data_IF_066810522711
#
_entry.id   IF_066810522711
#
_cell.length_a   1.000
_cell.length_b   1.000
_cell.length_c   1.000
_cell.angle_alpha   90.00
_cell.angle_beta   90.00
_cell.angle_gamma   90.00
#
_symmetry.space_group_name_H-M   'P 1'
#
loop_
_entity.id
_entity.type
_entity.pdbx_description
1 polymer ?
#
# COMPACT_ATOMS: atom_id res chain seq x y z
N UNK A 1 10.91 17.19 3.10
CA UNK A 1 12.42 16.55 3.30
C UNK A 1 12.70 15.83 4.36
N UNK A 2 12.98 15.72 5.66
CA UNK A 2 12.91 14.40 6.71
C UNK A 2 11.97 13.37 6.92
N UNK A 3 10.77 13.47 6.69
CA UNK A 3 9.90 12.14 6.36
C UNK A 3 10.19 11.63 4.86
N UNK A 4 10.63 12.01 3.62
CA UNK A 4 10.88 12.02 2.50
C UNK A 4 12.44 11.48 2.64
N UNK A 5 13.30 11.91 3.62
CA UNK A 5 14.56 10.92 4.19
C UNK A 5 14.33 9.30 4.38
N UNK A 6 13.58 10.01 5.63
CA UNK A 6 13.29 8.47 6.42
C UNK A 6 12.41 7.42 5.29
N UNK A 7 11.50 7.71 4.61
CA UNK A 7 11.12 6.57 3.31
C UNK A 7 12.41 6.27 2.84
N UNK A 8 13.55 6.79 1.98
CA UNK A 8 14.91 6.65 1.28
C UNK A 8 15.30 5.37 2.33
N UNK A 9 15.84 5.85 3.58
CA UNK A 9 16.30 5.36 4.94
C UNK A 9 15.91 4.16 4.97
N UNK A 10 14.30 3.42 5.36
CA UNK A 10 13.91 1.92 5.26
C UNK A 10 14.17 1.12 3.93
N UNK A 11 15.00 2.03 2.55
CA UNK A 11 14.87 0.90 1.27
C UNK A 11 16.36 1.43 1.61
N UNK A 12 17.31 1.70 1.74
CA UNK A 12 18.78 1.80 2.35
C UNK A 12 19.06 1.17 3.06
N UNK A 13 18.23 0.91 4.07
CA UNK A 13 18.84 -0.44 5.24
C UNK A 13 18.44 -1.60 5.04
N UNK A 14 17.24 -2.09 4.68
CA UNK A 14 16.32 -3.34 3.94
C UNK A 14 17.22 -3.88 2.92
N UNK A 15 18.15 -2.88 1.99
CA UNK A 15 18.42 -3.38 0.63
C UNK A 15 20.15 -3.19 0.34
N UNK A 16 20.58 -2.91 1.56
CA UNK A 16 21.87 -2.59 1.91
C UNK A 16 23.03 -3.26 1.09
N UNK A 17 23.05 -4.85 1.08
CA UNK A 17 23.35 -5.71 0.69
C UNK A 17 23.72 -6.18 -0.84
N UNK A 18 21.75 -4.99 -1.42
CA UNK A 18 21.65 -5.50 -2.78
C UNK A 18 22.29 -4.31 -3.50
N UNK A 19 22.53 -3.16 -2.50
CA UNK A 19 22.81 -2.20 -3.38
C UNK A 19 24.32 -1.82 -3.22
N UNK A 20 25.09 -3.00 -2.17
CA UNK A 20 26.31 -2.66 -2.84
C UNK A 20 27.20 -3.84 -3.26
N UNK A 21 26.45 -4.78 -3.90
CA UNK A 21 26.53 -5.83 -4.29
C UNK A 21 27.34 -5.35 -6.11
N UNK A 22 28.19 -5.98 -6.48
CA UNK A 22 29.35 -5.58 -7.35
C UNK A 22 28.12 -6.15 -8.51
N UNK A 23 27.37 -6.92 -8.12
CA UNK A 23 26.31 -7.40 -9.59
C UNK A 23 25.18 -6.60 -9.67
N UNK A 24 24.87 -5.43 -8.74
CA UNK A 24 23.69 -4.75 -8.59
C UNK A 24 23.62 -3.86 -10.27
N UNK A 25 24.51 -3.12 -10.74
CA UNK A 25 24.17 -2.45 -12.03
C UNK A 25 24.04 -3.64 -12.89
N UNK A 26 24.59 -4.69 -13.35
CA UNK A 26 23.74 -5.77 -14.38
C UNK A 26 22.56 -6.80 -14.10
N UNK A 27 22.16 -6.86 -12.63
CA UNK A 27 20.96 -6.90 -12.35
C UNK A 27 20.02 -6.21 -12.51
N UNK A 28 20.05 -4.95 -12.42
CA UNK A 28 19.48 -3.82 -12.81
C UNK A 28 18.84 -3.55 -13.90
N UNK A 29 19.91 -4.03 -14.71
CA UNK A 29 19.84 -4.28 -16.69
C UNK A 29 19.39 -5.01 -16.93
N UNK A 30 19.41 -6.46 -16.42
CA UNK A 30 18.07 -7.54 -16.37
C UNK A 30 16.83 -7.34 -16.28
N UNK A 31 16.75 -6.93 -15.17
CA UNK A 31 15.28 -6.24 -14.58
C UNK A 31 14.34 -5.66 -15.66
N UNK A 32 15.04 -4.65 -16.23
CA UNK A 32 15.01 -3.42 -16.81
C UNK A 32 14.58 -3.62 -18.07
N UNK A 33 15.85 -5.11 -19.35
CA UNK A 33 15.68 -5.36 -20.37
C UNK A 33 14.33 -6.40 -20.33
N UNK A 34 13.88 -7.24 -19.06
CA UNK A 34 12.88 -7.53 -19.30
C UNK A 34 11.70 -6.66 -18.70
N UNK A 35 11.71 -5.84 -18.20
CA UNK A 35 10.38 -4.73 -17.87
C UNK A 35 10.32 -3.74 -19.59
N UNK A 36 11.18 -3.47 -20.33
CA UNK A 36 11.06 -3.28 -21.62
C UNK A 36 10.42 -4.09 -22.45
N UNK A 37 11.01 -5.82 -22.68
CA UNK A 37 10.13 -6.16 -23.18
C UNK A 37 8.54 -7.15 -23.01
N UNK A 38 8.22 -6.49 -21.62
CA UNK A 38 6.48 -6.36 -21.43
C UNK A 38 7.02 -7.98 -20.60
N UNK A 39 8.13 -8.95 -20.56
CA UNK A 39 8.20 -9.82 -19.72
C UNK A 39 8.17 -9.86 -18.05
N UNK A 40 7.15 -9.63 -17.58
CA UNK A 40 7.03 -9.36 -16.21
C UNK A 40 7.66 -10.63 -15.30
N UNK A 41 7.63 -12.00 -15.86
CA UNK A 41 7.67 -13.37 -15.73
C UNK A 41 9.76 -12.99 -15.20
N UNK A 42 9.26 -12.93 -16.17
CA UNK A 42 11.69 -13.31 -15.92
C UNK A 42 12.03 -11.42 -15.38
N UNK A 43 10.91 -10.64 -15.28
CA UNK A 43 11.31 -9.09 -14.37
C UNK A 43 11.27 -9.78 -12.72
N UNK A 44 10.42 -10.10 -12.51
CA UNK A 44 9.70 -10.77 -11.25
C UNK A 44 10.41 -12.65 -10.86
N UNK A 45 10.86 -13.04 -11.68
CA UNK A 45 11.05 -14.46 -11.43
C UNK A 45 9.74 -15.45 -11.12
N UNK A 46 8.48 -15.34 -11.81
CA UNK A 46 7.77 -15.88 -11.69
C UNK A 46 7.62 -17.25 -12.76
N UNK A 47 7.46 -18.35 -11.74
CA UNK A 47 7.72 -19.24 -12.44
C UNK A 47 9.09 -20.26 -11.92
N UNK A 48 10.47 -19.30 -11.63
CA UNK A 48 11.91 -19.59 -11.63
C UNK A 48 11.38 -21.19 -10.35
N UNK A 49 12.27 -22.06 -11.44
CA UNK A 49 12.91 -23.11 -10.53
C UNK A 49 13.80 -22.66 -9.07
N UNK A 50 14.68 -21.05 -9.57
CA UNK A 50 15.20 -20.82 -9.03
C UNK A 50 14.59 -19.86 -7.96
N UNK A 51 14.25 -19.96 -7.08
CA UNK A 51 13.42 -19.10 -5.88
C UNK A 51 14.40 -17.70 -5.66
N UNK A 52 16.04 -18.11 -5.47
CA UNK A 52 16.58 -17.14 -4.71
C UNK A 52 17.13 -15.95 -5.34
N UNK A 53 17.49 -16.60 -7.07
CA UNK A 53 17.75 -16.24 -7.89
C UNK A 53 16.18 -14.96 -8.24
N UNK A 54 14.98 -15.73 -8.09
CA UNK A 54 14.34 -14.90 -8.26
C UNK A 54 13.54 -13.97 -7.23
N UNK A 55 13.71 -13.99 -5.59
CA UNK A 55 13.89 -13.01 -4.87
C UNK A 55 14.72 -12.26 -4.39
N UNK A 56 16.27 -12.01 -5.41
CA UNK A 56 17.23 -11.24 -5.95
C UNK A 56 16.64 -10.23 -7.15
N UNK A 57 16.16 -10.74 -7.82
CA UNK A 57 15.39 -9.99 -8.92
C UNK A 57 13.97 -9.16 -8.17
N UNK A 58 13.79 -9.38 -7.62
CA UNK A 58 12.82 -8.42 -7.15
C UNK A 58 13.21 -7.82 -5.23
N UNK A 59 13.98 -8.09 -5.03
CA UNK A 59 15.03 -6.98 -4.26
C UNK A 59 15.75 -5.62 -5.00
N UNK A 60 16.09 -6.44 -6.13
CA UNK A 60 16.91 -5.05 -7.09
C UNK A 60 16.05 -4.50 -7.35
N UNK A 61 14.76 -4.79 -7.78
CA UNK A 61 13.77 -3.78 -8.41
C UNK A 61 13.14 -2.89 -7.05
N UNK A 62 12.66 -3.38 -5.94
CA UNK A 62 12.67 -2.86 -4.64
C UNK A 62 13.41 -1.87 -4.45
N UNK A 63 14.80 -2.47 -4.57
CA UNK A 63 16.09 -1.06 -4.14
C UNK A 63 15.92 -0.02 -5.52
N UNK A 64 16.08 -0.01 -6.34
CA UNK A 64 15.86 0.70 -7.84
C UNK A 64 14.32 1.92 -7.83
N UNK A 65 13.83 0.88 -8.24
CA UNK A 65 12.41 1.38 -8.67
C UNK A 65 11.42 2.15 -7.45
N UNK A 66 11.23 1.59 -6.38
CA UNK A 66 10.21 1.39 -5.40
C UNK A 66 10.55 3.01 -4.69
N UNK A 67 11.38 3.73 -4.19
CA UNK A 67 11.99 4.75 -3.36
C UNK A 67 11.01 5.74 -4.08
N UNK A 68 11.50 5.84 -5.12
CA UNK A 68 10.66 7.06 -5.47
C UNK A 68 9.17 7.05 -5.51
N UNK A 69 8.59 6.15 -5.99
CA UNK A 69 7.55 5.74 -5.82
C UNK A 69 6.91 5.41 -4.76
N UNK A 70 7.44 5.18 -3.81
CA UNK A 70 7.03 5.03 -1.98
C UNK A 70 6.93 6.48 -1.80
N UNK A 71 7.76 7.32 -2.10
CA UNK A 71 7.82 8.77 -1.82
C UNK A 71 6.74 9.68 -2.76
N UNK A 72 6.13 9.08 -3.81
CA UNK A 72 4.92 9.51 -4.57
C UNK A 72 4.13 9.24 -4.14
N UNK A 73 3.52 7.88 -3.84
CA UNK A 73 2.17 7.06 -3.14
C UNK A 73 2.05 7.28 -1.98
N UNK A 74 2.98 7.94 -0.67
CA UNK A 74 2.81 9.01 0.24
C UNK A 74 1.89 10.08 -0.03
N UNK A 75 2.58 11.01 -1.09
CA UNK A 75 2.25 12.12 -1.45
C UNK A 75 1.08 12.03 -1.48
N UNK A 76 0.48 11.16 -2.59
CA UNK A 76 -0.58 10.78 -3.03
C UNK A 76 -1.94 10.70 -1.75
N UNK A 77 -1.67 9.76 -0.57
CA UNK A 77 -2.00 9.01 0.16
C UNK A 77 -2.41 10.34 1.45
N UNK A 78 -1.49 10.95 1.66
CA UNK A 78 -1.43 12.16 2.32
C UNK A 78 -2.75 13.55 1.49
N UNK A 79 -2.33 13.60 0.47
CA UNK A 79 -3.56 14.45 -0.37
C UNK A 79 -4.63 13.41 -0.95
N UNK A 80 -5.26 12.77 -1.14
CA UNK A 80 -6.70 12.16 -0.74
C UNK A 80 -7.41 12.22 0.63
N UNK A 81 -6.44 12.07 1.85
CA UNK A 81 -6.66 11.95 3.40
C UNK A 81 -6.61 13.83 3.75
N UNK A 82 -6.12 14.96 3.15
CA UNK A 82 -6.24 16.06 3.25
C UNK A 82 -7.53 16.86 2.79
N UNK A 83 -8.27 15.84 1.54
CA UNK A 83 -8.93 16.52 1.07
C UNK A 83 -10.54 15.80 1.53
N UNK A 84 -10.56 14.63 2.73
CA UNK A 84 -11.56 14.45 3.62
C UNK A 84 -11.39 13.13 2.91
N UNK A 85 -11.71 12.58 1.89
CA UNK A 85 -11.54 11.39 0.95
C UNK A 85 -11.22 9.85 1.64
N UNK A 86 -10.74 9.43 2.76
CA UNK A 86 -10.16 8.42 3.87
C UNK A 86 -11.10 8.74 4.77
N UNK A 87 -11.82 9.97 5.63
CA UNK A 87 -12.53 10.23 6.72
C UNK A 87 -13.73 8.96 6.77
N UNK A 88 -14.26 8.40 5.01
CA UNK A 88 -15.75 7.12 6.12
C UNK A 88 -15.32 6.10 5.36
N UNK A 89 -13.37 5.83 5.25
CA UNK A 89 -12.59 4.34 5.54
C UNK A 89 -12.74 3.87 6.99
N UNK A 90 -12.23 5.34 7.85
CA UNK A 90 -11.73 5.15 9.13
C UNK A 90 -12.82 4.89 10.24
N UNK A 91 -12.63 3.42 10.16
CA UNK A 91 -13.14 2.40 11.33
C UNK A 91 -12.34 2.85 12.84
N UNK A 92 -13.36 3.16 13.91
CA UNK A 92 -12.69 2.63 15.36
C UNK A 92 -13.16 1.37 15.28
N UNK A 93 -12.25 0.19 15.30
CA UNK A 93 -12.51 -1.50 15.85
C UNK A 93 -13.06 -1.12 17.34
N UNK A 94 -14.13 -2.17 17.31
CA UNK A 94 -14.58 -2.77 18.44
C UNK A 94 -13.71 -3.37 19.70
N UNK A 95 -12.68 -2.94 19.71
CA UNK A 95 -12.01 -3.52 20.78
C UNK A 95 -12.26 -4.27 22.06
N UNK A 96 -12.61 -4.98 22.46
CA UNK A 96 -12.38 -5.83 23.56
C UNK A 96 -13.05 -5.23 24.57
N UNK A 97 -13.79 -3.85 24.89
CA UNK A 97 -13.98 -3.09 25.83
C UNK A 97 -14.85 -4.12 27.26
N UNK A 98 -15.50 -4.99 26.10
CA UNK A 98 -17.04 -6.01 26.97
C UNK A 98 -15.78 -7.07 27.89
N UNK A 99 -14.75 -7.17 26.86
CA UNK A 99 -13.78 -8.41 28.02
C UNK A 99 -12.37 -7.33 28.77
N UNK A 100 -12.64 -5.89 28.79
CA UNK A 100 -11.67 -5.29 29.86
C UNK A 100 -12.78 -4.64 31.00
N UNK A 101 -14.31 -4.47 30.75
CA UNK A 101 -15.30 -4.49 31.64
C UNK A 101 -15.87 -5.97 32.38
N UNK A 102 -15.81 -6.97 31.96
CA UNK A 102 -15.85 -8.15 32.36
C UNK A 102 -14.42 -8.73 33.57
N UNK A 103 -13.35 -8.20 33.07
CA UNK A 103 -12.23 -8.43 34.18
C UNK A 103 -12.37 -7.46 35.50
N UNK A 104 -12.82 -6.44 35.25
CA UNK A 104 -12.73 -5.07 36.19
C UNK A 104 -14.25 -5.39 37.41
N UNK A 105 -14.90 -6.04 36.80
CA UNK A 105 -16.38 -6.42 37.31
C UNK A 105 -16.20 -7.58 38.22
N UNK A 106 -14.91 -8.89 37.62
CA UNK A 106 -14.28 -9.90 38.72
C UNK A 106 -13.46 -9.65 39.43
N UNK A 107 -12.96 -8.08 39.86
CA UNK A 107 -11.91 -7.84 40.32
C UNK A 107 -13.11 -7.03 41.83
N UNK A 108 -13.75 -6.60 42.16
CA UNK A 108 -14.37 -5.51 42.62
C UNK A 108 -15.39 -6.43 43.89
N UNK A 109 -14.85 -8.13 43.47
CA UNK A 109 -15.36 -9.04 44.69
C UNK A 109 -14.63 -9.95 45.33
N UNK A 110 -13.87 -9.57 45.73
CA UNK A 110 -13.17 -10.17 47.09
C UNK A 110 -12.48 -9.46 48.03
N UNK A 111 -12.87 -8.54 49.36
CA UNK A 111 -12.61 -8.63 50.09
C UNK A 111 -12.60 -10.29 51.20
N UNK A 112 -12.28 -10.59 52.10
CA UNK A 112 -11.18 -10.26 53.19
C UNK A 112 -9.96 -10.86 53.94
N UNK A 113 -9.08 -10.46 54.75
CA UNK A 113 -7.86 -10.88 55.81
C UNK A 113 -6.89 -10.88 55.01
N UNK A 114 -5.71 -10.08 56.30
CA UNK A 114 -4.57 -10.11 56.42
C UNK A 114 -3.95 -10.98 57.38
N UNK A 115 -3.10 -10.98 58.50
CA UNK A 115 -1.48 -10.60 57.39
C UNK A 115 -0.41 -11.31 57.26
N UNK A 116 0.75 -11.61 57.05
CA UNK A 116 1.99 -10.58 57.41
C UNK A 116 3.04 -10.91 56.77
N UNK A 117 3.78 -10.09 57.02
CA UNK A 117 5.97 -10.37 56.38
C UNK A 117 6.47 -8.87 56.07
N UNK A 118 7.24 -8.37 56.55
CA UNK A 118 8.16 -7.28 56.13
C UNK A 118 9.28 -8.04 54.94
N UNK A 119 9.57 -7.30 54.04
CA UNK A 119 10.83 -6.53 53.82
C UNK A 119 11.18 -6.00 52.35
N UNK A 120 11.69 -4.66 52.30
CA UNK A 120 12.68 -3.77 51.35
C UNK A 120 12.04 -3.46 49.85
N UNK A 121 12.01 -2.38 50.08
CA UNK A 121 12.14 -1.67 48.56
C UNK A 121 13.49 -1.83 48.15
N UNK A 122 14.26 -1.79 46.97
CA UNK A 122 14.78 -0.37 46.45
C UNK A 122 14.44 0.33 45.32
N UNK A 123 13.98 1.74 45.12
CA UNK A 123 14.23 2.35 44.04
C UNK A 123 13.15 2.32 42.55
N UNK A 124 12.65 2.48 42.18
CA UNK A 124 12.31 3.17 41.11
C UNK A 124 12.81 3.78 39.90
N UNK A 125 13.35 3.08 38.89
CA UNK A 125 13.25 3.59 37.45
C UNK A 125 12.19 3.71 36.41
N UNK A 126 11.39 4.97 36.86
CA UNK A 126 10.29 5.29 35.85
C UNK A 126 10.51 5.30 34.45
N UNK A 127 10.17 3.62 34.41
CA UNK A 127 9.38 3.72 33.18
C UNK A 127 8.03 4.04 32.85
N UNK A 128 7.91 5.24 32.04
CA UNK A 128 6.95 5.79 31.57
C UNK A 128 6.12 4.96 30.78
N UNK A 129 4.24 4.57 31.61
CA UNK A 129 3.89 3.08 30.84
C UNK A 129 2.82 3.73 29.88
N UNK A 130 4.01 2.99 28.55
CA UNK A 130 3.15 2.84 27.39
C UNK A 130 1.34 2.58 27.28
N UNK A 131 0.62 3.73 27.69
CA UNK A 131 -0.47 4.10 27.55
C UNK A 131 -1.11 3.18 26.24
N UNK A 132 -1.34 2.13 26.03
CA UNK A 132 -2.16 1.71 24.95
C UNK A 132 -3.37 2.41 24.32
N UNK A 133 -3.29 2.88 23.11
CA UNK A 133 -4.24 4.03 22.86
C UNK A 133 -5.96 2.88 22.82
N UNK A 134 -6.49 3.63 23.67
CA UNK A 134 -7.87 2.96 23.64
C UNK A 134 -8.23 4.48 22.15
N UNK A 135 -9.36 3.65 21.56
CA UNK A 135 -9.80 4.28 20.44
C UNK A 135 -9.19 4.70 19.09
N UNK A 136 -8.15 3.75 18.40
CA UNK A 136 -7.61 3.70 17.31
C UNK A 136 -8.34 3.79 16.01
N UNK A 137 -8.38 4.74 15.07
CA UNK A 137 -9.03 4.83 13.74
C UNK A 137 -8.17 3.87 13.22
N UNK A 138 -8.75 2.76 12.40
CA UNK A 138 -7.92 1.68 11.40
C UNK A 138 -8.33 2.29 10.17
N UNK A 139 -7.10 1.67 9.33
CA UNK A 139 -7.36 2.21 7.62
C UNK A 139 -6.84 0.64 7.57
N UNK A 140 -8.05 0.16 6.69
CA UNK A 140 -7.83 -0.74 5.48
C UNK A 140 -6.95 -0.52 4.04
N UNK A 141 -6.24 -1.57 3.79
CA UNK A 141 -5.68 -1.21 2.79
C UNK A 141 -5.62 -2.36 1.84
N UNK A 142 -6.36 -2.61 0.65
CA UNK A 142 -5.87 -3.75 -0.39
C UNK A 142 -5.26 -3.50 -1.51
N UNK A 143 -3.84 -3.53 -1.71
CA UNK A 143 -3.16 -2.87 -2.71
C UNK A 143 -2.72 -4.46 -3.36
N UNK A 144 -2.80 -3.87 -4.47
CA UNK A 144 -2.68 -4.90 -5.92
C UNK A 144 -1.40 -4.65 -6.67
N UNK A 145 -1.05 -5.50 -6.74
CA UNK A 145 0.65 -4.90 -7.11
C UNK A 145 1.95 -5.41 -6.35
N UNK A 146 3.05 -4.34 -7.01
CA UNK A 146 4.29 -4.69 -6.50
C UNK A 146 4.94 -4.68 -5.14
N UNK A 147 3.64 -4.08 -4.48
CA UNK A 147 4.11 -3.93 -3.16
C UNK A 147 4.85 -3.74 -1.70
N UNK A 148 6.36 -3.31 -2.93
CA UNK A 148 7.08 -2.50 -1.81
C UNK A 148 7.35 -1.31 -1.94
N UNK A 149 6.89 -0.83 -2.77
CA UNK A 149 6.29 0.87 -2.67
C UNK A 149 5.65 1.32 -2.13
N UNK A 150 4.15 0.51 -2.15
CA UNK A 150 2.81 0.62 -1.19
C UNK A 150 3.32 0.29 0.02
N UNK A 151 3.59 -0.33 0.51
CA UNK A 151 4.36 -0.92 1.90
C UNK A 151 4.91 0.06 2.95
N UNK A 152 6.02 0.53 2.64
CA UNK A 152 6.45 2.43 2.58
C UNK A 152 6.28 3.10 2.59
N UNK A 153 5.10 3.49 1.94
CA UNK A 153 4.03 4.57 1.11
C UNK A 153 2.82 4.65 2.77
N UNK A 154 2.74 3.60 3.14
CA UNK A 154 1.42 3.15 3.94
C UNK A 154 2.57 3.31 5.19
N UNK A 155 3.44 3.19 6.08
CA UNK A 155 4.22 3.17 6.67
C UNK A 155 4.39 4.95 6.87
N UNK A 156 5.19 5.67 5.66
CA UNK A 156 4.98 6.86 6.00
C UNK A 156 4.21 8.25 6.17
N UNK A 157 2.57 7.54 5.16
CA UNK A 157 1.28 8.13 5.45
C UNK A 157 0.93 7.65 7.26
N UNK A 158 1.46 6.67 7.50
CA UNK A 158 1.09 6.57 9.08
C UNK A 158 2.14 6.92 9.89
N UNK A 159 2.55 7.25 9.62
CA UNK A 159 3.97 8.22 10.35
C UNK A 159 3.78 9.75 11.18
N UNK A 160 2.58 10.11 9.71
CA UNK A 160 2.21 11.73 10.84
C UNK A 160 1.23 11.41 11.17
N UNK A 161 0.18 10.27 11.88
CA UNK A 161 -0.84 10.41 12.61
C UNK A 161 -1.00 9.24 13.54
N UNK A 162 -0.20 8.61 13.73
CA UNK A 162 -0.03 7.40 14.27
C UNK A 162 -0.59 7.89 16.24
N UNK A 163 0.65 9.17 16.63
CA UNK A 163 0.44 9.73 17.84
C UNK A 163 -1.08 10.11 17.70
N UNK A 164 -1.93 10.83 16.73
CA UNK A 164 -3.20 10.99 16.95
C UNK A 164 -4.21 9.98 16.81
N UNK A 165 -3.92 8.62 16.90
CA UNK A 165 -4.12 7.23 17.33
C UNK A 165 -4.72 6.49 15.96
N UNK A 166 -4.29 6.73 14.72
CA UNK A 166 -4.19 6.43 13.64
C UNK A 166 -3.37 5.28 12.73
N UNK A 167 -3.89 3.76 13.01
CA UNK A 167 -3.32 2.66 12.68
C UNK A 167 -3.67 1.94 11.54
N UNK A 168 -3.37 1.17 11.12
CA UNK A 168 -2.96 0.71 9.44
C UNK A 168 -2.95 -1.08 9.51
N UNK A 169 -4.14 -1.72 8.34
CA UNK A 169 -3.62 -2.96 8.47
C UNK A 169 -3.83 -2.86 6.51
N UNK A 170 -2.79 -3.43 5.93
CA UNK A 170 -2.50 -3.53 4.98
C UNK A 170 -2.32 -4.71 4.29
N UNK A 171 -3.42 -5.63 3.16
CA UNK A 171 -2.93 -6.71 2.32
C UNK A 171 -2.42 -6.63 0.81
N UNK A 172 -1.53 -7.23 0.98
CA UNK A 172 -0.67 -6.77 -0.43
C UNK A 172 -0.81 -8.51 -1.30
N UNK A 173 -1.47 -8.29 -2.57
CA UNK A 173 -1.68 -9.54 -3.54
C UNK A 173 -0.83 -9.14 -4.72
N UNK A 174 0.01 -9.88 -5.24
CA UNK A 174 0.45 -9.87 -6.51
C UNK A 174 1.29 -11.52 -6.99
N UNK A 175 1.47 -11.62 -8.29
CA UNK A 175 1.60 -12.90 -8.98
C UNK A 175 3.00 -13.47 -8.64
N UNK A 176 4.50 -12.28 -8.11
CA UNK A 176 5.49 -12.65 -8.05
C UNK A 176 5.81 -12.90 -6.06
N UNK A 177 6.48 -13.25 -5.88
CA UNK A 177 6.94 -14.06 -4.38
C UNK A 177 7.07 -13.00 -3.90
N UNK A 178 6.89 -11.65 -3.72
CA UNK A 178 7.80 -10.18 -2.84
C UNK A 178 7.22 -10.74 -1.24
N UNK A 179 7.08 -11.27 -0.63
CA UNK A 179 6.56 -11.60 0.44
C UNK A 179 8.13 -11.71 1.63
N UNK A 180 9.12 -12.00 1.22
CA UNK A 180 10.58 -11.57 1.34
C UNK A 180 10.81 -10.22 1.39
N UNK A 181 10.31 -9.84 0.40
CA UNK A 181 10.81 -7.99 0.41
C UNK A 181 9.79 -7.12 1.48
N UNK A 182 8.37 -7.44 1.33
CA UNK A 182 7.60 -7.16 2.18
C UNK A 182 7.82 -7.14 3.47
N UNK A 183 8.03 -8.81 4.19
CA UNK A 183 8.50 -8.51 5.51
C UNK A 183 9.89 -7.83 5.78
N UNK A 184 11.14 -8.00 5.27
CA UNK A 184 11.84 -7.29 4.89
C UNK A 184 11.62 -5.45 5.09
N UNK A 185 10.91 -5.06 4.34
CA UNK A 185 10.42 -3.45 4.39
C UNK A 185 9.43 -3.07 5.90
N UNK A 186 8.59 -4.06 5.90
CA UNK A 186 7.85 -3.94 7.27
C UNK A 186 8.63 -3.91 8.30
N UNK A 187 9.94 -4.70 8.61
CA UNK A 187 10.60 -4.91 9.37
C UNK A 187 11.57 -3.14 9.63
N UNK A 188 12.28 -2.54 8.22
CA UNK A 188 12.79 -1.45 8.51
C UNK A 188 11.94 -0.42 8.79
N UNK A 189 10.21 -0.27 8.57
CA UNK A 189 9.43 0.60 9.04
C UNK A 189 9.50 0.63 11.04
N UNK A 190 9.22 -0.51 11.04
CA UNK A 190 8.71 -0.47 12.79
C UNK A 190 9.72 -1.35 13.47
N UNK A 191 11.06 -1.26 13.29
CA UNK A 191 12.19 -1.39 13.96
C UNK A 191 13.68 -0.46 13.92
N UNK A 192 13.93 0.09 14.86
CA UNK A 192 14.85 1.29 15.28
C UNK A 192 15.83 1.18 13.86
N UNK A 193 16.39 2.01 13.59
CA UNK A 193 17.59 1.95 12.15
C UNK A 193 18.69 1.49 13.07
N UNK A 194 19.59 0.60 12.31
CA UNK A 194 20.61 -0.25 13.32
C UNK A 194 21.59 0.90 13.25
N UNK A 195 21.93 1.59 13.14
CA UNK A 195 23.24 2.76 12.99
C UNK A 195 22.77 3.92 13.38
N UNK A 196 21.42 4.08 13.98
CA UNK A 196 20.93 4.97 14.75
C UNK A 196 19.74 4.27 16.16
N UNK A 197 19.83 3.43 16.67
CA UNK A 197 19.19 2.93 17.63
C UNK A 197 18.74 3.67 18.99
N UNK A 198 18.73 4.51 18.76
CA UNK A 198 18.05 5.93 20.17
C UNK A 198 16.92 6.05 18.95
N UNK A 199 16.96 6.40 17.79
CA UNK A 199 15.61 6.91 17.17
C UNK A 199 14.67 6.12 16.71
N UNK A 200 13.17 6.13 17.38
CA UNK A 200 12.19 5.55 17.05
C UNK A 200 12.21 5.17 16.02
N UNK A 201 11.09 3.85 15.54
CA UNK A 201 10.51 3.24 14.45
C UNK A 201 10.30 4.46 14.04
N UNK A 202 9.78 4.40 12.26
CA UNK A 202 9.00 5.06 11.22
C UNK A 202 7.78 4.34 12.12
N UNK A 203 7.30 3.69 12.49
CA UNK A 203 5.57 3.66 12.62
C UNK A 203 5.73 2.62 14.07
N UNK A 204 5.88 2.59 15.49
CA UNK A 204 5.82 1.40 16.43
C UNK A 204 4.94 0.24 15.90
N UNK A 205 5.21 -0.96 16.09
CA UNK A 205 4.56 -2.24 15.50
C UNK A 205 3.26 -2.28 15.74
N UNK A 206 2.76 -1.54 16.94
CA UNK A 206 1.39 -1.62 17.32
C UNK A 206 0.52 -0.65 16.53
N UNK A 207 1.14 -0.28 15.44
CA UNK A 207 -0.19 0.60 14.41
C UNK A 207 0.13 0.15 13.11
N UNK A 208 0.78 -0.53 12.12
CA UNK A 208 0.86 -0.77 10.88
C UNK A 208 0.77 -2.71 11.60
N UNK A 209 0.09 -3.13 10.50
CA UNK A 209 0.17 -4.52 10.43
C UNK A 209 -0.49 -5.03 8.73
N UNK A 210 0.65 -5.87 8.18
CA UNK A 210 0.39 -6.56 6.77
C UNK A 210 0.23 -8.28 6.63
N UNK A 211 -0.61 -8.28 5.42
CA UNK A 211 -0.30 -9.91 5.16
C UNK A 211 0.30 -9.82 3.09
N UNK A 212 1.49 -10.61 3.66
CA UNK A 212 1.19 -10.70 1.68
C UNK A 212 0.53 -12.13 1.05
N UNK A 213 0.28 -11.87 -0.06
CA UNK A 213 -0.80 -12.96 -0.74
C UNK A 213 0.35 -13.13 -2.23
N UNK A 214 0.39 -14.67 -2.48
CA UNK A 214 1.35 -14.47 -3.58
C UNK A 214 -0.24 -15.50 -4.52
N UNK A 215 -0.99 -14.13 -5.68
CA UNK A 215 -1.84 -14.66 -6.57
C UNK A 215 -1.76 -13.95 -7.92
N UNK A 216 -2.11 -14.79 -9.02
CA UNK A 216 -2.60 -13.81 -9.82
C UNK A 216 -4.10 -13.73 -9.62
N UNK A 217 -4.32 -11.97 -9.48
CA UNK A 217 -5.46 -11.18 -9.56
C UNK A 217 -6.85 -11.51 -10.13
N UNK A 218 -6.06 -11.68 -12.07
CA UNK A 218 -6.81 -12.22 -12.57
C UNK A 218 -7.38 -13.54 -12.84
N UNK A 219 -6.93 -14.36 -12.06
CA UNK A 219 -7.08 -15.89 -11.75
C UNK A 219 -7.93 -15.88 -10.31
N UNK A 220 -8.31 -15.43 -9.88
CA UNK A 220 -8.70 -15.11 -7.96
C UNK A 220 -10.74 -15.02 -8.43
N UNK A 221 -11.06 -14.40 -9.36
CA UNK A 221 -12.50 -14.77 -9.28
C UNK A 221 -13.41 -13.64 -8.43
N UNK A 222 -14.80 -13.83 -8.52
CA UNK A 222 -15.07 -13.30 -6.98
C UNK A 222 -15.12 -13.49 -5.59
N UNK A 223 -14.81 -14.89 -5.56
CA UNK A 223 -14.86 -15.60 -4.48
C UNK A 223 -12.94 -15.31 -3.79
N UNK A 224 -12.17 -15.64 -4.97
CA UNK A 224 -10.89 -15.43 -4.24
C UNK A 224 -10.68 -13.97 -3.54
N UNK A 225 -11.25 -13.10 -4.71
CA UNK A 225 -10.99 -11.58 -4.07
C UNK A 225 -11.81 -11.25 -2.95
N UNK A 226 -13.21 -11.70 -2.78
CA UNK A 226 -13.88 -11.55 -1.02
C UNK A 226 -12.72 -12.11 -0.31
N UNK A 227 -12.11 -13.27 -0.11
CA UNK A 227 -11.27 -13.68 0.98
C UNK A 227 -10.19 -12.96 0.56
N UNK A 228 -10.09 -11.77 0.09
CA UNK A 228 -9.20 -10.80 0.45
C UNK A 228 -9.14 -9.59 1.23
N UNK A 229 -10.34 -9.50 0.87
CA UNK A 229 -11.33 -8.52 1.85
C UNK A 229 -11.57 -8.33 3.31
N UNK A 230 -11.66 -7.33 3.94
CA UNK A 230 -12.09 -7.50 5.63
C UNK A 230 -13.06 -8.50 5.91
N UNK A 231 -12.85 -9.27 6.58
CA UNK A 231 -14.32 -10.16 7.08
C UNK A 231 -15.22 -8.92 7.96
N UNK A 232 -16.26 -8.84 8.41
CA UNK A 232 -17.41 -8.22 8.87
C UNK A 232 -16.86 -8.85 10.60
N UNK A 233 -17.38 -7.76 11.25
CA UNK A 233 -16.81 -8.18 12.46
C UNK A 233 -17.84 -9.00 13.28
N UNK A 234 -17.00 -10.26 13.95
CA UNK A 234 -17.53 -11.58 14.50
C UNK A 234 -18.47 -11.06 15.75
N UNK A 235 -19.02 -9.97 15.59
CA UNK A 235 -20.30 -10.35 16.75
C UNK A 235 -21.61 -8.97 16.03
N UNK A 236 -21.04 -8.70 14.69
CA UNK A 236 -22.47 -7.62 14.19
C UNK A 236 -22.91 -8.26 12.92
N UNK A 237 -24.37 -8.22 12.74
CA UNK A 237 -24.77 -8.17 11.40
C UNK A 237 -24.93 -7.10 10.36
N UNK A 238 -23.62 -6.58 10.37
CA UNK A 238 -23.22 -5.66 9.45
C UNK A 238 -22.62 -6.03 8.19
N UNK A 239 -22.52 -4.99 7.19
CA UNK A 239 -21.71 -5.03 6.30
C UNK A 239 -20.03 -5.06 6.60
N UNK A 240 -19.45 -5.27 6.25
CA UNK A 240 -17.60 -5.59 5.99
C UNK A 240 -17.65 -3.89 5.72
N UNK A 241 -16.29 -3.55 6.61
CA UNK A 241 -15.80 -2.05 6.84
C UNK A 241 -15.23 -2.09 5.22
N UNK A 242 -15.35 -0.81 4.86
CA UNK A 242 -15.08 -0.28 3.42
C UNK A 242 -13.42 -0.36 3.71
N UNK A 243 -12.75 -0.20 2.40
CA UNK A 243 -11.55 -0.56 2.64
C UNK A 243 -10.95 0.62 1.34
N UNK A 244 -9.73 1.00 1.29
CA UNK A 244 -9.14 1.56 0.06
C UNK A 244 -8.34 0.38 -0.97
N UNK A 245 -9.09 0.24 -1.78
CA UNK A 245 -8.00 -0.54 -3.11
C UNK A 245 -7.16 -0.12 -3.84
N UNK A 246 -5.86 -0.26 -3.90
CA UNK A 246 -4.95 0.67 -4.95
C UNK A 246 -4.13 -0.05 -5.94
N UNK A 247 -4.33 0.19 -6.95
CA UNK A 247 -3.46 -0.16 -8.23
C UNK A 247 -2.59 0.97 -8.34
N UNK A 248 -1.42 0.95 -8.28
CA UNK A 248 -0.26 1.69 -7.94
C UNK A 248 1.07 1.15 -9.01
N UNK A 249 0.99 1.48 -10.29
CA UNK A 249 1.37 1.06 -11.79
C UNK A 249 1.29 -0.43 -11.90
N UNK A 250 -0.05 -0.72 -11.66
CA UNK A 250 -0.26 -2.21 -11.88
C UNK A 250 -1.30 -1.77 -13.09
N UNK A 251 -1.69 -1.37 -13.39
CA UNK A 251 -3.14 -1.45 -14.27
C UNK A 251 -3.10 -1.42 -15.92
N UNK A 252 -1.93 -0.67 -16.33
CA UNK A 252 -1.08 -0.77 -17.39
C UNK A 252 -0.84 -2.20 -18.19
N UNK A 253 -0.20 -2.60 -16.80
CA UNK A 253 0.19 -3.82 -16.72
C UNK A 253 -0.38 -5.00 -17.26
N UNK A 254 -1.29 -4.66 -16.48
CA UNK A 254 -2.73 -5.99 -16.61
C UNK A 254 -3.34 -5.58 -18.11
N UNK A 255 -3.66 -4.55 -18.25
CA UNK A 255 -4.22 -4.20 -19.77
C UNK A 255 -3.30 -4.57 -20.77
N UNK A 256 -1.95 -4.45 -20.77
CA UNK A 256 -0.82 -4.80 -21.83
C UNK A 256 -0.31 -6.26 -21.84
N UNK A 257 -0.23 -6.98 -20.98
CA UNK A 257 -0.18 -8.34 -20.46
C UNK A 257 -0.97 -9.51 -20.82
N UNK A 258 -1.80 -9.37 -20.19
CA UNK A 258 -3.22 -9.87 -19.84
C UNK A 258 -4.33 -9.98 -20.90
N UNK A 259 -4.48 -8.28 -21.27
CA UNK A 259 -5.60 -7.70 -22.05
C UNK A 259 -6.80 -7.26 -21.17
N UNK A 260 -7.47 -6.79 -22.62
CA UNK A 260 -8.73 -5.95 -21.97
C UNK A 260 -10.10 -6.99 -21.69
N UNK A 261 -10.02 -8.21 -22.34
CA UNK A 261 -10.93 -9.20 -21.52
C UNK A 261 -10.94 -9.24 -19.84
N UNK A 262 -9.72 -10.04 -19.94
CA UNK A 262 -9.25 -10.76 -18.28
C UNK A 262 -9.31 -9.50 -17.58
N UNK A 263 -8.78 -8.04 -17.84
CA UNK A 263 -9.05 -6.89 -16.62
C UNK A 263 -10.11 -6.35 -16.49
N UNK A 264 -10.98 -6.46 -17.74
CA UNK A 264 -12.54 -6.17 -17.42
C UNK A 264 -13.58 -7.20 -16.45
N UNK A 265 -12.84 -8.16 -16.81
CA UNK A 265 -13.80 -9.51 -15.77
C UNK A 265 -13.19 -8.93 -14.61
N UNK A 266 -11.68 -8.89 -14.19
CA UNK A 266 -11.00 -8.67 -12.75
C UNK A 266 -11.58 -7.44 -12.14
N UNK A 267 -11.60 -6.19 -12.62
CA UNK A 267 -12.67 -4.55 -12.43
C UNK A 267 -13.96 -4.97 -11.93
N UNK A 268 -14.66 -6.08 -12.98
CA UNK A 268 -16.17 -6.42 -13.21
C UNK A 268 -16.34 -7.36 -11.83
N UNK A 269 -15.23 -8.14 -11.22
CA UNK A 269 -15.55 -8.92 -10.00
C UNK A 269 -15.16 -8.24 -8.86
N UNK A 270 -14.00 -7.39 -8.88
CA UNK A 270 -13.70 -6.57 -7.89
C UNK A 270 -15.23 -5.58 -7.65
N UNK A 271 -15.67 -4.84 -8.28
CA UNK A 271 -16.60 -3.74 -8.24
C UNK A 271 -18.16 -5.05 -7.81
N UNK A 272 -18.08 -5.91 -8.18
CA UNK A 272 -19.48 -7.12 -7.14
C UNK A 272 -19.00 -7.34 -5.72
N UNK A 273 -17.07 -7.20 -5.78
CA UNK A 273 -17.10 -7.84 -4.34
C UNK A 273 -16.74 -6.75 -2.77
N UNK A 274 -16.18 -5.29 -3.53
CA UNK A 274 -15.90 -4.05 -2.71
C UNK A 274 -16.96 -4.01 -1.63
N UNK A 275 -17.02 -3.63 -0.48
CA UNK A 275 -17.68 -3.00 0.62
C UNK A 275 -18.34 -1.92 -0.22
N UNK A 276 -19.75 -1.28 0.31
CA UNK A 276 -20.15 -0.40 -0.26
C UNK A 276 -19.11 0.84 0.38
N UNK A 277 -19.14 2.09 0.13
CA UNK A 277 -18.55 3.19 0.43
C UNK A 277 -16.81 2.65 0.70
N UNK A 278 -16.14 2.07 -0.15
CA UNK A 278 -14.91 1.67 -0.18
C UNK A 278 -14.52 2.72 -1.46
N UNK A 279 -12.78 2.90 -1.49
CA UNK A 279 -12.38 3.32 -2.61
C UNK A 279 -11.65 2.86 -3.11
N UNK A 280 -11.30 3.07 -4.95
CA UNK A 280 -10.67 2.63 -5.65
C UNK A 280 -9.50 3.75 -6.14
N UNK A 281 -8.01 3.80 -5.64
CA UNK A 281 -7.45 4.77 -6.05
C UNK A 281 -6.40 3.53 -7.26
N UNK A 282 -6.34 4.22 -8.40
CA UNK A 282 -5.54 4.32 -9.29
C UNK A 282 -4.65 5.04 -9.80
N UNK A 283 -3.09 4.56 -9.77
CA UNK A 283 -2.43 5.70 -9.74
C UNK A 283 -1.54 4.72 -11.33
N UNK A 284 -0.98 5.61 -12.15
CA UNK A 284 -0.41 4.82 -13.16
C UNK A 284 0.78 5.51 -13.90
N UNK A 285 1.29 5.45 -15.08
CA UNK A 285 2.46 5.78 -15.90
C UNK A 285 1.14 7.27 -16.88
N UNK A 286 1.49 8.47 -16.93
CA UNK A 286 1.16 9.02 -17.89
C UNK A 286 1.75 9.16 -19.61
N UNK A 287 0.94 9.57 -20.44
CA UNK A 287 1.02 9.99 -22.04
C UNK A 287 1.17 8.50 -22.70
N UNK A 288 2.49 8.06 -23.54
CA UNK A 288 2.48 7.46 -24.77
C UNK A 288 2.52 5.86 -23.73
N UNK A 289 2.55 5.80 -22.76
CA UNK A 289 2.68 4.36 -21.71
C UNK A 289 1.14 3.94 -21.41
N UNK A 290 0.47 4.77 -21.77
CA UNK A 290 -0.96 4.50 -21.09
C UNK A 290 -2.03 3.90 -22.28
N UNK A 291 -1.69 3.89 -23.38
CA UNK A 291 -2.03 3.18 -24.08
C UNK A 291 -2.55 1.27 -24.36
N UNK A 292 -3.50 1.22 -24.23
CA UNK A 292 -3.81 -0.35 -24.34
C UNK A 292 -4.73 -0.22 -25.79
N UNK A 293 -3.78 -1.22 -26.52
CA UNK A 293 -4.30 -1.56 -28.18
C UNK A 293 -5.60 -3.07 -28.06
N UNK A 294 -6.54 -2.49 -28.52
CA UNK A 294 -7.66 -3.29 -28.61
C UNK A 294 -8.20 -3.40 -30.53
N UNK A 295 -8.15 -5.35 -30.66
CA UNK A 295 -8.36 -5.53 -31.96
C UNK A 295 -7.16 -5.73 -32.84
N UNK A 296 -7.38 -6.88 -33.60
CA UNK A 296 -6.25 -7.49 -34.41
C UNK A 296 -5.72 -6.21 -35.57
N UNK A 297 -4.67 -6.60 -36.51
CA UNK A 297 -4.68 -5.93 -37.32
C UNK A 297 -5.70 -6.41 -38.67
N UNK A 298 -5.88 -5.35 -39.70
CA UNK A 298 -5.64 -4.33 -39.61
C UNK A 298 -6.43 -2.66 -38.77
N UNK A 299 -7.00 -3.50 -37.84
CA UNK A 299 -7.99 -2.50 -37.19
C UNK A 299 -7.99 -2.23 -35.76
N UNK A 300 -6.32 -2.41 -35.34
CA UNK A 300 -5.64 -2.22 -34.05
C UNK A 300 -5.90 -0.66 -33.38
N UNK A 301 -7.01 -0.42 -32.85
CA UNK A 301 -6.66 0.64 -32.03
C UNK A 301 -6.39 0.93 -30.69
N UNK A 302 -5.78 2.09 -30.28
CA UNK A 302 -5.10 2.82 -29.05
C UNK A 302 -6.08 3.31 -28.30
N UNK A 303 -6.84 2.90 -27.25
CA UNK A 303 -7.02 3.49 -26.06
C UNK A 303 -6.77 3.98 -25.05
N UNK A 304 -6.73 5.18 -24.52
CA UNK A 304 -6.19 5.80 -23.06
C UNK A 304 -6.94 4.98 -22.00
N UNK A 305 -5.58 4.09 -21.66
CA UNK A 305 -6.24 3.66 -20.06
C UNK A 305 -7.51 3.93 -19.60
N UNK A 306 -7.22 5.59 -18.64
CA UNK A 306 -8.63 6.34 -18.00
C UNK A 306 -9.80 5.80 -18.92
N UNK A 307 -10.11 5.78 -20.71
CA UNK A 307 -11.08 5.72 -21.30
C UNK A 307 -11.85 4.96 -20.81
N UNK A 308 -10.63 3.37 -20.93
CA UNK A 308 -11.12 1.76 -20.77
C UNK A 308 -11.43 1.51 -18.96
N UNK A 309 -10.74 2.48 -18.28
CA UNK A 309 -11.17 2.06 -16.48
C UNK A 309 -12.48 2.83 -16.77
N UNK A 310 -13.00 4.73 -17.14
CA UNK A 310 -14.38 4.95 -16.81
C UNK A 310 -15.56 4.23 -18.01
N UNK A 311 -15.04 3.34 -19.22
CA UNK A 311 -15.66 3.21 -19.83
C UNK A 311 -16.76 1.32 -18.74
N UNK A 312 -15.33 0.96 -18.19
CA UNK A 312 -15.80 -0.26 -17.39
C UNK A 312 -16.51 -0.12 -15.97
N UNK A 313 -16.07 1.20 -15.18
CA UNK A 313 -16.49 1.53 -13.95
C UNK A 313 -17.99 2.30 -13.56
N UNK A 314 -17.73 3.62 -14.78
CA UNK A 314 -18.83 4.67 -15.05
C UNK A 314 -19.92 4.24 -16.28
N UNK A 315 -19.66 2.93 -17.06
CA UNK A 315 -20.37 2.95 -18.20
C UNK A 315 -21.38 2.45 -17.53
N UNK A 316 -23.26 2.41 -18.48
CA UNK A 316 -24.47 2.28 -18.46
C UNK A 316 -24.35 0.68 -18.64
N UNK A 317 -23.87 0.25 -17.89
CA UNK A 317 -24.29 -1.11 -17.67
C UNK A 317 -26.33 -0.93 -17.34
N UNK A 318 -26.83 -2.28 -17.80
CA UNK A 318 -28.01 -2.55 -17.50
C UNK A 318 -29.07 -2.35 -16.39
N UNK A 319 -27.59 -3.40 -15.63
CA UNK A 319 -28.09 -3.26 -13.97
C UNK A 319 -26.82 -3.25 -13.43
N UNK A 320 -26.77 -3.16 -12.20
CA UNK A 320 -25.47 -3.02 -11.46
C UNK A 320 -25.00 -4.19 -11.02
N UNK A 321 -23.43 -3.90 -10.87
CA UNK A 321 -22.75 -5.32 -10.64
C UNK A 321 -22.70 -5.50 -9.09
N UNK A 322 -23.16 -6.40 -9.23
CA UNK A 322 -23.15 -6.79 -7.88
C UNK A 322 -23.91 -5.96 -6.90
N UNK A 323 -24.86 -5.17 -7.37
CA UNK A 323 -25.49 -3.85 -6.37
C UNK A 323 -24.57 -2.74 -6.03
N UNK A 324 -23.56 -2.40 -6.98
CA UNK A 324 -22.75 -1.59 -7.04
C UNK A 324 -22.93 -0.47 -8.05
N UNK A 325 -22.72 0.76 -7.83
CA UNK A 325 -21.84 1.48 -8.57
C UNK A 325 -20.87 1.87 -8.77
N UNK A 326 -20.25 2.48 -9.74
CA UNK A 326 -18.68 3.89 -9.31
C UNK A 326 -19.05 5.14 -9.35
N UNK A 327 -18.10 5.74 -8.36
CA UNK A 327 -18.53 7.64 -8.52
C UNK A 327 -17.12 7.86 -8.60
N UNK A 328 -17.20 8.68 -9.80
CA UNK A 328 -15.60 9.12 -9.91
C UNK A 328 -15.50 10.40 -8.22
N UNK A 329 -14.42 10.47 -8.18
CA UNK A 329 -14.28 11.58 -6.99
C UNK A 329 -13.31 12.69 -7.75
N UNK A 330 -11.99 12.00 -8.21
CA UNK A 330 -10.93 13.16 -8.02
C UNK A 330 -10.34 12.48 -9.65
N UNK A 331 -9.35 13.07 -10.47
CA UNK A 331 -8.81 12.65 -11.77
C UNK A 331 -7.97 14.14 -11.99
N UNK A 332 -6.40 13.15 -12.41
CA UNK A 332 -5.88 13.91 -13.04
C UNK A 332 -4.83 13.63 -14.16
N UNK A 333 -5.15 13.62 -15.30
CA UNK A 333 -4.64 12.75 -16.18
C UNK A 333 -2.85 12.67 -16.22
N UNK A 334 -2.22 13.81 -15.68
CA UNK A 334 -1.12 14.45 -15.46
C UNK A 334 -0.06 15.04 -14.45
N UNK A 335 0.58 14.55 -13.52
CA UNK A 335 0.76 15.10 -12.87
C UNK A 335 2.61 15.27 -12.53
N UNK A 336 3.17 15.93 -12.07
CA UNK A 336 4.57 15.62 -12.16
C UNK A 336 4.88 15.67 -10.54
N UNK A 337 5.29 14.36 -9.68
CA UNK A 337 6.19 14.07 -8.10
C UNK A 337 7.48 14.78 -8.81
N UNK A 338 8.21 15.84 -7.96
CA UNK A 338 9.68 15.89 -8.14
C UNK A 338 9.95 15.46 -6.96
N UNK A 339 11.57 15.22 -6.65
CA UNK A 339 11.74 14.93 -5.73
C UNK A 339 12.53 16.04 -5.28
N UNK A 340 12.48 15.98 -3.70
CA UNK A 340 13.22 17.29 -2.33
C UNK A 340 12.26 17.94 -2.45
N UNK A 341 10.80 18.02 -3.41
CA UNK A 341 10.28 19.65 -3.54
C UNK A 341 9.31 19.34 -2.12
N UNK A 342 9.31 20.38 -1.03
CA UNK A 342 8.43 20.23 -0.10
C UNK A 342 6.73 20.59 -0.91
N UNK A 343 5.77 20.48 -0.31
CA UNK A 343 4.25 20.67 -0.97
C UNK A 343 3.81 21.71 -1.16
N UNK A 344 4.80 22.97 -1.48
CA UNK A 344 4.00 24.43 -1.60
C UNK A 344 5.00 25.18 -2.34
N UNK A 345 4.75 25.30 -3.88
CA UNK A 345 4.90 26.21 -4.22
C UNK A 345 4.95 25.87 -6.04
N UNK A 346 3.98 25.90 -6.80
CA UNK A 346 3.83 26.08 -8.52
C UNK A 346 5.05 27.68 -8.51
N UNK A 347 5.91 26.91 -9.50
CA UNK A 347 6.94 27.62 -9.51
C UNK A 347 8.14 27.21 -10.49
N UNK A 348 8.40 27.73 -11.79
CA UNK A 348 8.66 27.36 -12.75
C UNK A 348 10.54 27.12 -12.70
N UNK A 349 11.86 26.13 -12.80
CA UNK A 349 12.69 25.65 -12.99
C UNK A 349 13.08 24.43 -13.18
N UNK A 350 14.06 24.57 -13.94
CA UNK A 350 14.64 23.09 -14.36
C UNK A 350 16.04 22.24 -13.62
N UNK A 351 16.58 21.01 -14.25
CA UNK A 351 17.63 20.51 -13.94
C UNK A 351 17.83 20.08 -12.71
N UNK A 352 18.26 19.09 -12.51
CA UNK A 352 19.11 17.96 -11.63
C UNK A 352 19.26 17.62 -10.43
N UNK A 353 19.04 16.55 -9.86
CA UNK A 353 19.17 16.44 -8.31
C UNK A 353 17.94 16.40 -7.46
N UNK A 354 18.07 15.27 -6.77
CA UNK A 354 16.61 15.61 -5.55
C UNK A 354 17.68 16.32 -4.51
N UNK A 355 16.61 17.33 -4.31
CA UNK A 355 17.37 18.44 -3.28
C UNK A 355 17.70 18.14 -1.91
N UNK A 356 18.94 17.49 -1.30
CA UNK A 356 19.65 17.35 -0.30
C UNK A 356 18.70 16.00 0.52
N UNK A 357 18.20 14.94 -0.80
CA UNK A 357 18.07 13.63 -0.73
C UNK A 357 19.04 12.58 -1.10
N UNK A 358 19.38 11.87 0.50
CA UNK A 358 20.56 10.71 0.01
C UNK A 358 20.12 9.31 -0.11
N UNK A 359 20.73 8.88 -0.94
CA UNK A 359 20.51 7.75 -1.14
C UNK A 359 21.17 6.94 -2.30
N UNK A 360 21.73 5.66 -1.94
CA UNK A 360 23.23 5.67 -3.11
C UNK A 360 23.57 4.73 -4.56
N UNK A 361 22.20 5.63 -5.13
CA UNK A 361 21.68 5.53 -6.36
C UNK A 361 20.80 6.53 -6.69
N UNK A 362 21.10 7.03 -7.65
CA UNK A 362 20.27 8.53 -8.68
C UNK A 362 18.76 7.96 -8.41
N UNK A 363 17.83 8.94 -7.83
CA UNK A 363 16.58 8.50 -7.63
C UNK A 363 15.92 9.77 -8.93
N UNK A 364 14.80 9.59 -9.58
CA UNK A 364 14.68 9.93 -10.69
C UNK A 364 13.21 10.51 -10.61
N UNK A 365 12.59 11.75 -10.95
CA UNK A 365 11.32 11.67 -11.03
C UNK A 365 10.46 11.28 -11.56
N UNK A 366 9.40 11.25 -10.99
CA UNK A 366 8.17 10.18 -12.04
C UNK A 366 6.50 11.57 -12.33
N UNK A 367 6.42 10.64 -13.37
CA UNK A 367 4.91 11.51 -13.67
C UNK A 367 3.44 10.78 -14.10
N UNK A 368 2.60 10.81 -13.24
CA UNK A 368 1.74 9.80 -13.19
C UNK A 368 -0.09 10.29 -13.69
N UNK A 369 -1.12 9.47 -14.09
CA UNK A 369 -2.13 9.96 -13.62
C UNK A 369 -2.52 9.14 -12.65
N UNK A 370 -3.52 9.92 -12.12
CA UNK A 370 -4.61 9.41 -10.90
C UNK A 370 -5.88 9.07 -11.02
N UNK A 371 -6.58 8.81 -11.12
CA UNK A 371 -7.96 8.72 -10.41
C UNK A 371 -8.47 7.68 -9.37
N UNK A 372 -9.37 8.45 -8.86
CA UNK A 372 -10.16 7.70 -7.15
C UNK A 372 -11.32 7.66 -7.38
N UNK A 373 -12.05 6.76 -7.68
CA UNK A 373 -13.90 6.18 -7.38
C UNK A 373 -13.81 5.98 -5.92
N UNK A 374 -15.28 5.99 -5.61
CA UNK A 374 -16.04 5.58 -4.41
C UNK A 374 -17.28 4.40 -5.10
N UNK A 375 -17.19 3.12 -4.23
CA UNK A 375 -18.32 2.45 -4.51
C UNK A 375 -19.48 2.58 -4.04
N UNK A 376 -20.71 2.79 -4.33
CA UNK A 376 -21.68 3.49 -3.88
C UNK A 376 -22.90 2.25 -4.15
N UNK A 377 -23.80 2.31 -2.99
CA UNK A 377 -25.24 1.27 -3.15
C UNK A 377 -25.62 1.73 -4.82
N UNK A 378 -26.22 0.83 -5.04
CA UNK A 378 -26.66 1.29 -6.40
C UNK A 378 -28.04 0.84 -6.53
N UNK A 379 -29.02 0.21 -5.45
CA UNK A 379 -30.52 0.48 -5.14
C UNK A 379 -31.24 2.01 -4.87
#
# INVERSE_FOLDING_TARGET
>A
RRQQQHVLDVFRSAFGDVLSSPAFAASVQTVKQALFARDFAAAFGIGSHDRQAGNRLLAVYAARWSPTRALCYAAVLRGIYDQGHLDPLLHTPLSSSAAARRKQQQQDVKTDELPDGEQQQPDSASAVPIRQPVGKRQLRVLGIGGGAAEMVAFGSFLNQDYSAGLAGEITLVDAAAWGDVVSTLQTGITTPEPSTPKEPPMVPPAYLSSRFSQNDVLALGHDGLAALMPLPPSSSSSSPPPVLVTLLFTLNELFTSSGVGKTTAFLLDLTSTVPVGSLLLVVDSSGSYSETAIGAPPAKRQYPMQWLLDRILLGTQKEPVGGRAWRKLEAHDSVWFRLGTSSSSSGGGGGGGGGGLDYPIPLENMRYQMHLYRAEDAS
#
